data_IF_078960012620
#
_entry.id   IF_078960012620
#
_cell.length_a   1.000
_cell.length_b   1.000
_cell.length_c   1.000
_cell.angle_alpha   90.00
_cell.angle_beta   90.00
_cell.angle_gamma   90.00
#
_symmetry.space_group_name_H-M   'P 1'
#
loop_
_entity.id
_entity.type
_entity.pdbx_description
1 polymer ?
#
# COMPACT_ATOMS: atom_id res chain seq x y z
N UNK A 1 23.70 -21.34 -19.72
CA UNK A 1 23.75 -21.13 -18.29
C UNK A 1 23.75 -19.63 -18.25
N UNK A 2 22.75 -18.59 -19.13
CA UNK A 2 22.92 -17.14 -18.78
C UNK A 2 22.45 -16.99 -17.37
N UNK A 3 23.37 -16.84 -16.41
CA UNK A 3 23.68 -16.20 -14.91
C UNK A 3 23.20 -14.79 -15.04
N UNK A 4 22.54 -14.81 -14.33
CA UNK A 4 21.10 -13.89 -14.08
C UNK A 4 22.22 -12.28 -14.14
N UNK A 5 22.50 -11.56 -14.76
CA UNK A 5 23.03 -10.39 -15.03
C UNK A 5 22.05 -9.75 -14.54
N UNK A 6 22.38 -9.49 -13.27
CA UNK A 6 21.62 -8.04 -12.32
C UNK A 6 22.57 -7.02 -12.87
N UNK A 7 22.13 -6.51 -13.61
CA UNK A 7 22.10 -4.89 -14.49
C UNK A 7 21.19 -4.22 -13.83
N UNK A 8 21.71 -3.62 -12.70
CA UNK A 8 20.80 -2.44 -11.85
C UNK A 8 21.43 -1.41 -12.49
N UNK A 9 19.94 -0.79 -12.90
CA UNK A 9 19.59 0.01 -13.74
C UNK A 9 19.82 1.64 -12.58
N UNK A 10 20.35 2.60 -12.82
CA UNK A 10 20.23 3.39 -12.36
C UNK A 10 18.40 4.37 -11.83
N UNK A 11 18.22 4.19 -10.84
CA UNK A 11 16.69 4.43 -10.01
C UNK A 11 16.13 5.93 -10.85
N UNK A 12 15.10 5.39 -12.12
CA UNK A 12 14.46 6.41 -12.27
C UNK A 12 13.48 7.40 -11.15
N UNK A 13 13.61 8.94 -11.66
CA UNK A 13 13.05 9.56 -10.69
C UNK A 13 10.98 9.03 -10.60
N UNK A 14 10.76 8.14 -11.75
CA UNK A 14 9.25 7.62 -11.54
C UNK A 14 9.68 6.79 -10.69
N UNK A 15 10.73 5.57 -10.40
CA UNK A 15 11.18 4.67 -9.68
C UNK A 15 10.76 5.31 -8.19
N UNK A 16 11.53 6.14 -7.79
CA UNK A 16 12.00 6.70 -6.70
C UNK A 16 10.29 6.64 -5.97
N UNK A 17 9.55 8.12 -6.62
CA UNK A 17 8.22 8.31 -6.60
C UNK A 17 7.29 7.36 -6.24
N UNK A 18 7.27 6.08 -7.12
CA UNK A 18 6.74 5.27 -6.35
C UNK A 18 7.33 4.22 -5.28
N UNK A 19 8.64 4.22 -5.37
CA UNK A 19 9.11 3.80 -3.64
C UNK A 19 8.88 5.13 -2.14
N UNK A 20 8.63 5.99 -3.00
CA UNK A 20 8.43 6.54 -1.51
C UNK A 20 6.91 7.02 -1.28
N UNK A 21 5.72 6.48 -2.45
CA UNK A 21 4.70 6.53 -2.66
C UNK A 21 4.02 4.89 -1.06
N UNK A 22 5.13 3.83 -1.43
CA UNK A 22 4.88 2.95 -1.03
C UNK A 22 5.22 2.96 0.27
N UNK A 23 6.57 3.40 0.82
CA UNK A 23 6.57 4.16 1.89
C UNK A 23 6.19 5.08 2.64
N UNK A 24 5.02 6.05 2.18
CA UNK A 24 4.26 6.88 2.87
C UNK A 24 2.94 5.67 3.43
N UNK A 25 2.45 5.06 2.26
CA UNK A 25 1.34 4.13 2.49
C UNK A 25 1.41 2.89 3.63
N UNK A 26 2.73 2.67 4.09
CA UNK A 26 2.66 1.37 4.78
C UNK A 26 2.81 2.53 6.03
N UNK A 27 3.50 3.49 6.00
CA UNK A 27 3.06 4.16 7.34
C UNK A 27 1.67 4.51 7.57
N UNK A 28 0.97 4.67 6.94
CA UNK A 28 -0.74 4.69 6.96
C UNK A 28 -0.88 3.38 7.45
N UNK A 29 -0.23 2.05 7.66
CA UNK A 29 -0.51 0.52 8.47
C UNK A 29 0.12 0.96 9.61
N UNK A 30 1.18 0.96 9.74
CA UNK A 30 2.19 0.60 10.93
C UNK A 30 1.77 1.25 12.18
N UNK A 31 0.81 2.38 12.38
CA UNK A 31 0.23 2.33 13.77
C UNK A 31 -0.49 1.58 14.14
N UNK A 32 -1.67 1.16 13.60
CA UNK A 32 -2.45 -0.24 13.60
C UNK A 32 -1.74 -1.30 14.26
N UNK A 33 -0.48 -1.79 13.34
CA UNK A 33 -0.26 -3.14 13.56
C UNK A 33 1.11 -3.29 15.03
N UNK A 34 1.64 -1.75 15.09
CA UNK A 34 2.53 -1.72 16.23
C UNK A 34 1.71 -1.89 17.29
N UNK A 35 0.85 -1.10 17.26
CA UNK A 35 0.06 -0.86 18.78
C UNK A 35 -0.78 -2.58 19.18
N UNK A 36 -0.48 -2.86 18.46
CA UNK A 36 -1.16 -4.63 18.29
C UNK A 36 -0.19 -5.85 18.61
N UNK A 37 1.02 -5.65 17.57
CA UNK A 37 1.71 -7.19 17.56
C UNK A 37 2.83 -6.13 18.91
N UNK A 38 3.51 -4.95 18.79
CA UNK A 38 4.34 -4.73 19.86
C UNK A 38 4.01 -3.79 20.51
N UNK A 39 3.35 -3.94 21.82
CA UNK A 39 2.35 -3.36 22.75
C UNK A 39 3.40 -2.87 23.38
N UNK A 40 4.55 -2.99 23.83
CA UNK A 40 5.67 -2.49 24.19
C UNK A 40 6.03 -0.96 23.23
N UNK A 41 5.73 -0.33 22.23
CA UNK A 41 5.96 0.56 21.34
C UNK A 41 5.30 1.32 21.64
N UNK A 42 3.59 1.64 22.40
CA UNK A 42 2.51 2.09 22.75
C UNK A 42 3.18 3.26 23.22
N UNK A 43 4.07 3.12 24.66
CA UNK A 43 5.14 3.44 25.73
C UNK A 43 5.51 5.02 24.49
N UNK A 44 6.16 5.00 23.23
CA UNK A 44 7.24 5.74 23.05
C UNK A 44 6.16 6.83 22.41
N UNK A 45 5.30 7.23 22.60
CA UNK A 45 4.16 8.43 21.90
C UNK A 45 4.70 8.34 20.24
N UNK A 46 5.33 7.88 19.57
CA UNK A 46 5.37 7.43 17.71
C UNK A 46 4.25 6.87 17.28
N UNK A 47 3.31 5.84 18.02
CA UNK A 47 2.16 5.28 17.47
C UNK A 47 0.79 6.30 17.45
N UNK A 48 1.05 7.34 18.71
CA UNK A 48 -0.08 8.51 18.59
C UNK A 48 0.31 9.52 17.54
N UNK A 49 1.50 9.59 17.64
CA UNK A 49 1.69 10.91 16.11
C UNK A 49 1.42 10.24 14.60
N UNK A 50 2.08 8.49 14.26
CA UNK A 50 1.35 8.39 13.10
C UNK A 50 -0.16 8.53 13.16
N UNK A 51 -0.79 8.46 14.30
CA UNK A 51 -1.97 7.93 14.30
C UNK A 51 -2.84 9.25 13.73
N UNK A 52 -1.82 10.62 14.38
CA UNK A 52 -2.54 11.87 14.15
C UNK A 52 -2.48 12.12 12.66
N UNK A 53 -1.63 11.89 11.92
CA UNK A 53 -1.19 12.04 10.97
C UNK A 53 -1.45 11.18 9.53
N UNK A 54 -2.13 10.18 9.88
CA UNK A 54 -2.13 9.29 9.14
C UNK A 54 -3.38 9.59 7.86
N UNK A 55 -4.18 10.45 8.17
CA UNK A 55 -5.19 11.25 7.10
C UNK A 55 -3.41 11.97 5.92
N UNK A 56 -3.15 12.63 6.23
CA UNK A 56 -1.77 13.84 5.86
C UNK A 56 -0.95 12.56 4.96
N UNK A 57 -0.28 11.40 5.42
CA UNK A 57 0.87 10.44 5.27
C UNK A 57 -0.34 9.77 3.96
N UNK A 58 -1.25 9.38 4.16
CA UNK A 58 -2.38 8.50 3.03
C UNK A 58 -2.41 9.80 1.90
N UNK A 59 -2.84 11.03 2.02
CA UNK A 59 -2.86 11.71 1.15
C UNK A 59 -1.52 11.98 0.21
N UNK A 60 -0.45 12.59 1.11
CA UNK A 60 0.76 12.31 0.37
C UNK A 60 1.54 10.94 -0.45
N UNK A 61 1.01 9.89 0.10
CA UNK A 61 1.38 8.42 -0.92
C UNK A 61 0.22 8.59 -1.95
N UNK A 62 -1.23 8.57 -1.34
CA UNK A 62 -2.01 9.07 -3.43
C UNK A 62 -1.43 10.03 -4.07
N UNK A 63 -0.75 11.61 -3.45
CA UNK A 63 -0.21 12.14 -4.36
C UNK A 63 1.65 11.58 -5.14
N UNK A 64 2.22 11.27 -4.30
CA UNK A 64 3.48 10.77 -5.16
C UNK A 64 2.94 9.31 -5.80
N UNK A 65 2.41 8.43 -5.43
CA UNK A 65 1.69 7.38 -6.76
C UNK A 65 0.61 8.03 -8.26
N UNK A 66 0.25 9.33 -8.13
CA UNK A 66 -0.24 9.91 -8.90
C UNK A 66 0.64 10.54 -10.13
N UNK A 67 1.90 11.32 -9.40
CA UNK A 67 2.86 11.33 -10.36
C UNK A 67 4.41 10.16 -10.66
N UNK A 68 3.91 9.70 -10.18
CA UNK A 68 4.52 8.10 -10.57
C UNK A 68 3.84 7.44 -12.06
N UNK A 69 2.46 7.43 -11.46
CA UNK A 69 1.53 7.15 -12.74
C UNK A 69 1.47 8.11 -13.91
N UNK A 70 1.97 9.40 -13.42
CA UNK A 70 1.57 10.57 -14.28
C UNK A 70 2.99 10.69 -15.37
N UNK A 71 3.92 9.73 -15.11
CA UNK A 71 5.47 10.32 -15.60
C UNK A 71 5.69 8.83 -16.22
N UNK A 72 4.87 7.57 -15.95
CA UNK A 72 5.35 6.40 -16.84
C UNK A 72 4.11 6.65 -17.94
N UNK A 73 3.09 7.13 -17.89
CA UNK A 73 2.11 7.48 -18.81
C UNK A 73 3.01 8.09 -20.03
N UNK A 74 3.15 9.51 -19.30
CA UNK A 74 4.29 10.61 -20.63
C UNK A 74 5.37 9.38 -21.04
N UNK A 75 5.90 8.77 -20.65
CA UNK A 75 7.19 7.85 -21.27
C UNK A 75 6.90 7.02 -21.96
N UNK A 76 5.75 6.36 -21.86
CA UNK A 76 5.20 5.00 -22.45
C UNK A 76 4.18 4.84 -23.74
N UNK A 77 4.15 6.67 -23.72
CA UNK A 77 3.42 7.10 -24.66
C UNK A 77 1.95 6.08 -25.08
N UNK A 78 1.48 6.18 -23.19
CA UNK A 78 0.02 5.29 -23.32
C UNK A 78 -1.19 5.44 -24.59
N UNK A 79 -1.40 4.72 -25.20
CA UNK A 79 -2.56 4.84 -26.12
C UNK A 79 -4.06 4.52 -25.01
N UNK A 80 -4.86 5.02 -25.31
CA UNK A 80 -6.41 5.12 -24.13
C UNK A 80 -7.25 4.19 -24.69
N UNK A 81 -7.40 3.93 -26.28
CA UNK A 81 -7.87 3.40 -27.53
C UNK A 81 -6.95 2.03 -26.91
N UNK A 82 -6.56 1.56 -27.20
CA UNK A 82 -5.97 0.19 -27.07
C UNK A 82 -6.04 -0.59 -25.65
N UNK A 83 -7.35 -2.11 -25.86
CA UNK A 83 -7.14 -2.38 -25.12
C UNK A 83 -6.45 -3.62 -24.65
N UNK A 84 -4.68 -3.68 -25.39
CA UNK A 84 -3.70 -4.34 -24.63
C UNK A 84 -2.99 -3.68 -24.09
N UNK A 85 -2.67 -2.44 -24.02
CA UNK A 85 -2.40 -1.27 -23.46
C UNK A 85 -2.64 -1.06 -21.88
N UNK A 86 -4.22 -1.08 -21.65
CA UNK A 86 -5.20 -1.55 -20.73
C UNK A 86 -5.16 -2.79 -19.66
N UNK A 87 -4.84 -3.69 -20.63
CA UNK A 87 -4.49 -5.17 -19.88
C UNK A 87 -2.75 -5.01 -18.96
N UNK A 88 -2.14 -4.55 -20.39
CA UNK A 88 -0.94 -4.53 -19.57
C UNK A 88 -0.33 -3.85 -17.89
N UNK A 89 -1.36 -2.68 -18.14
CA UNK A 89 -1.27 -1.42 -16.96
C UNK A 89 -1.96 -1.72 -16.00
N UNK A 90 -3.12 -2.97 -16.21
CA UNK A 90 -4.16 -3.34 -15.35
C UNK A 90 -3.34 -3.03 -14.05
N UNK A 91 -2.92 -3.76 -13.40
CA UNK A 91 -2.48 -3.72 -12.15
C UNK A 91 -2.43 -2.10 -11.77
N UNK A 92 -1.67 -1.30 -12.22
CA UNK A 92 -1.41 0.08 -11.67
C UNK A 92 -2.79 0.59 -11.95
N UNK A 93 -3.32 1.01 -12.82
CA UNK A 93 -4.28 1.45 -13.26
C UNK A 93 -5.76 1.23 -11.59
N UNK A 94 -5.70 0.11 -11.57
CA UNK A 94 -6.47 -0.66 -10.66
C UNK A 94 -6.02 0.23 -9.10
N UNK A 95 -4.86 -0.37 -9.00
CA UNK A 95 -4.65 -0.10 -7.70
C UNK A 95 -4.95 1.65 -7.34
N UNK A 96 -4.30 2.58 -8.55
CA UNK A 96 -4.30 4.05 -8.57
C UNK A 96 -5.89 4.35 -8.23
N UNK A 97 -6.97 3.49 -8.83
CA UNK A 97 -8.25 3.44 -8.75
C UNK A 97 -8.91 3.72 -7.19
N UNK A 98 -8.17 2.37 -6.69
CA UNK A 98 -8.54 2.34 -5.41
C UNK A 98 -8.02 3.19 -4.50
N UNK A 99 -6.87 3.88 -4.52
CA UNK A 99 -5.93 4.66 -3.84
C UNK A 99 -6.91 6.08 -4.01
N UNK A 100 -7.49 6.16 -5.60
CA UNK A 100 -7.77 7.65 -5.50
C UNK A 100 -9.63 7.57 -5.03
N UNK A 101 -10.09 6.24 -4.56
CA UNK A 101 -11.15 6.30 -3.79
C UNK A 101 -11.04 6.28 -2.49
N UNK A 102 -10.12 5.87 -1.60
CA UNK A 102 -9.47 6.02 -0.89
C UNK A 102 -9.49 7.64 -0.41
N UNK A 103 -8.31 8.06 -0.86
CA UNK A 103 -8.15 9.81 -0.99
C UNK A 103 -9.36 10.84 -1.12
N UNK A 104 -10.53 10.51 -1.94
CA UNK A 104 -11.67 10.96 -1.94
C UNK A 104 -12.59 10.67 -0.99
N UNK A 105 -12.80 9.70 -0.35
CA UNK A 105 -13.60 9.12 0.53
C UNK A 105 -12.81 9.50 2.04
N UNK A 106 -11.63 10.33 1.97
CA UNK A 106 -10.19 10.79 3.34
C UNK A 106 -10.83 12.12 3.82
N UNK A 107 -11.97 12.34 3.97
CA UNK A 107 -12.19 14.07 4.46
C UNK A 107 -13.65 13.76 5.68
N UNK A 108 -13.71 14.21 6.34
CA UNK A 108 -14.31 14.59 7.68
C UNK A 108 -16.21 14.59 7.28
N UNK A 109 -16.28 14.54 5.87
CA UNK A 109 -17.67 15.14 5.47
C UNK A 109 -18.17 13.71 5.09
N UNK A 110 -17.38 13.00 4.29
CA UNK A 110 -17.50 11.65 3.68
C UNK A 110 -17.56 10.50 5.07
N UNK A 111 -16.93 10.57 6.27
CA UNK A 111 -16.90 9.60 7.55
C UNK A 111 -18.25 10.18 7.96
N UNK A 112 -18.80 11.04 7.82
CA UNK A 112 -20.41 11.52 8.33
C UNK A 112 -21.12 11.42 7.79
N UNK A 113 -20.94 11.32 6.29
CA UNK A 113 -22.07 11.16 5.62
C UNK A 113 -22.05 9.58 5.38
N UNK A 114 -20.61 8.71 5.15
CA UNK A 114 -20.77 6.89 5.06
C UNK A 114 -21.32 6.59 6.13
N UNK A 115 -20.53 7.02 7.31
CA UNK A 115 -21.10 6.10 8.22
C UNK A 115 -20.19 4.79 8.59
N UNK A 116 -20.64 4.12 9.11
CA UNK A 116 -20.81 1.97 8.53
C UNK A 116 -19.70 2.19 7.32
N UNK A 117 -20.58 2.36 6.02
CA UNK A 117 -19.94 2.12 4.87
C UNK A 117 -18.76 2.41 4.43
N UNK A 118 -18.31 3.92 5.46
CA UNK A 118 -17.15 4.43 5.36
C UNK A 118 -15.89 3.48 5.39
N UNK A 119 -16.63 2.57 7.04
CA UNK A 119 -15.05 1.83 6.95
C UNK A 119 -15.03 0.45 6.37
N UNK A 120 -15.97 -0.05 5.48
CA UNK A 120 -15.72 -0.80 4.78
C UNK A 120 -15.25 -0.74 3.28
N UNK A 121 -15.33 1.02 2.72
CA UNK A 121 -14.63 1.21 1.58
C UNK A 121 -13.31 1.36 2.43
N UNK A 122 -12.99 1.90 3.70
CA UNK A 122 -11.35 2.10 3.40
C UNK A 122 -10.65 0.33 4.15
N UNK A 123 -11.01 -0.10 4.24
CA UNK A 123 -10.88 -2.07 3.64
C UNK A 123 -10.48 -2.22 2.65
N UNK A 124 -10.96 -1.29 1.50
CA UNK A 124 -10.01 -1.47 0.32
C UNK A 124 -8.61 -1.35 0.16
N UNK A 125 -8.13 -0.80 1.50
CA UNK A 125 -6.88 -0.64 1.39
C UNK A 125 -6.07 -2.17 1.00
N UNK A 126 -6.10 -3.11 2.08
CA UNK A 126 -6.38 -4.37 2.26
C UNK A 126 -6.10 -5.26 0.81
N UNK A 127 -7.19 -5.11 -0.19
CA UNK A 127 -7.47 -5.21 -1.70
C UNK A 127 -6.11 -4.63 -2.39
N UNK A 128 -5.68 -3.25 -2.19
CA UNK A 128 -4.70 -2.35 -3.02
C UNK A 128 -3.22 -2.95 -2.08
N UNK A 129 -3.27 -3.35 -1.15
CA UNK A 129 -1.53 -3.70 -0.64
C UNK A 129 -1.73 -5.02 -1.33
N UNK A 130 -2.27 -5.68 -1.64
CA UNK A 130 -2.01 -7.48 -2.60
C UNK A 130 -1.63 -6.66 -4.09
N UNK A 131 -2.83 -5.82 -4.57
CA UNK A 131 -2.54 -5.35 -6.20
C UNK A 131 -1.47 -4.59 -6.16
N UNK A 132 -0.83 -4.09 -5.15
CA UNK A 132 0.44 -2.97 -5.22
C UNK A 132 2.01 -3.65 -4.99
N UNK A 133 1.87 -5.19 -4.47
CA UNK A 133 2.65 -6.27 -4.13
C UNK A 133 2.69 -6.61 -5.88
N UNK A 134 1.74 -7.25 -6.32
CA UNK A 134 1.79 -7.82 -7.68
C UNK A 134 1.96 -6.91 -8.54
N UNK A 135 2.00 -5.28 -8.72
CA UNK A 135 2.29 -4.64 -9.46
C UNK A 135 3.96 -4.33 -9.62
N UNK A 136 4.52 -4.32 -8.43
CA UNK A 136 5.96 -4.55 -7.80
C UNK A 136 6.16 -5.63 -8.33
N UNK A 137 5.73 -6.74 -8.56
CA UNK A 137 6.66 -7.66 -8.57
C UNK A 137 6.57 -8.14 -10.05
N UNK A 138 5.24 -8.09 -11.07
CA UNK A 138 5.07 -7.93 -12.24
C UNK A 138 6.03 -6.65 -13.68
N UNK A 139 5.86 -5.77 -12.95
CA UNK A 139 6.73 -4.53 -13.56
C UNK A 139 8.06 -4.72 -13.40
N UNK A 140 8.64 -5.50 -12.47
CA UNK A 140 10.40 -5.47 -11.76
C UNK A 140 10.84 -6.98 -12.16
N UNK A 141 10.01 -8.36 -12.46
CA UNK A 141 10.25 -8.92 -12.89
C UNK A 141 10.97 -8.76 -14.56
N UNK A 142 11.07 -7.78 -15.23
CA UNK A 142 11.45 -7.67 -16.65
C UNK A 142 12.55 -6.51 -16.02
N UNK A 143 12.90 -5.74 -15.41
CA UNK A 143 13.74 -4.61 -14.96
C UNK A 143 14.24 -4.38 -13.41
N UNK A 144 14.91 -5.08 -13.01
CA UNK A 144 15.82 -5.13 -11.74
C UNK A 144 16.55 -3.82 -11.52
N UNK A 145 16.04 -2.95 -10.47
CA UNK A 145 16.70 -2.01 -9.64
C UNK A 145 17.02 -1.93 -8.29
N UNK A 146 18.30 -1.37 -7.92
CA UNK A 146 18.18 -1.15 -6.78
C UNK A 146 17.04 -1.31 -5.63
N UNK A 147 16.36 -0.45 -5.69
CA UNK A 147 14.95 -0.50 -5.34
C UNK A 147 14.07 -1.62 -4.78
N UNK A 148 13.63 -2.48 -6.11
CA UNK A 148 13.27 -3.46 -6.28
C UNK A 148 13.04 -4.32 -5.49
N UNK A 149 14.24 -5.16 -4.74
CA UNK A 149 14.42 -6.08 -3.88
C UNK A 149 13.82 -5.39 -2.40
N UNK A 150 14.12 -4.13 -1.84
CA UNK A 150 13.80 -3.57 -0.61
C UNK A 150 12.14 -3.45 -0.65
N UNK A 151 11.88 -2.95 -1.98
CA UNK A 151 10.17 -2.58 -1.91
C UNK A 151 9.67 -3.90 -1.71
N UNK A 152 10.14 -5.40 -2.34
CA UNK A 152 9.15 -6.24 -2.17
C UNK A 152 9.36 -7.07 -0.61
N UNK A 153 10.66 -6.76 -0.23
CA UNK A 153 10.44 -7.51 0.97
C UNK A 153 9.95 -6.71 2.57
N UNK A 154 10.02 -5.61 1.85
CA UNK A 154 9.30 -4.53 2.73
C UNK A 154 7.99 -4.95 2.79
N UNK A 155 6.85 -5.01 1.66
CA UNK A 155 5.99 -5.38 1.11
C UNK A 155 5.42 -6.70 2.05
N UNK A 156 6.38 -7.70 1.81
CA UNK A 156 6.04 -9.14 2.34
C UNK A 156 6.04 -8.92 3.61
N UNK A 157 7.28 -7.80 4.35
CA UNK A 157 6.84 -7.81 5.72
C UNK A 157 5.91 -7.10 6.43
N UNK A 158 5.33 -6.62 5.69
CA UNK A 158 3.86 -5.58 6.21
C UNK A 158 2.56 -6.59 6.21
N UNK A 159 2.69 -7.29 4.80
CA UNK A 159 1.34 -8.33 4.33
C UNK A 159 1.77 -9.37 5.72
N UNK A 160 3.00 -9.99 6.26
CA UNK A 160 2.99 -10.62 7.06
C UNK A 160 2.43 -10.29 8.65
N UNK A 161 3.00 -8.88 8.92
CA UNK A 161 2.62 -8.28 9.95
C UNK A 161 0.76 -8.03 10.05
N UNK A 162 0.71 -7.95 8.77
CA UNK A 162 -1.01 -7.54 8.80
C UNK A 162 -1.86 -9.13 9.07
N UNK A 163 -1.27 -10.38 8.34
CA UNK A 163 -1.91 -11.73 8.88
C UNK A 163 -1.60 -12.21 10.32
N UNK A 164 -0.93 -12.01 10.65
CA UNK A 164 -0.10 -12.26 12.22
C UNK A 164 -1.21 -11.14 13.10
N UNK A 165 -1.19 -10.47 12.72
CA UNK A 165 -2.27 -9.08 13.37
C UNK A 165 -3.96 -9.81 13.77
N UNK A 166 -4.20 -9.96 12.54
CA UNK A 166 -5.74 -10.46 12.23
C UNK A 166 -5.83 -12.07 12.80
N UNK A 167 -4.48 -13.12 12.73
CA UNK A 167 -4.61 -14.11 13.29
C UNK A 167 -4.69 -13.78 15.49
N UNK A 168 -4.17 -13.21 15.50
CA UNK A 168 -4.10 -12.16 16.97
C UNK A 168 -5.15 -12.15 17.48
N UNK A 169 -6.11 -11.07 16.72
CA UNK A 169 -7.22 -10.72 16.74
C UNK A 169 -8.03 -11.53 16.85
N UNK A 170 -8.35 -12.82 15.69
CA UNK A 170 -9.21 -13.57 16.04
C UNK A 170 -9.21 -14.73 16.98
N UNK A 171 -7.94 -15.05 17.53
CA UNK A 171 -7.77 -15.36 18.63
C UNK A 171 -8.33 -15.13 19.89
N UNK A 172 -8.16 -13.64 20.19
CA UNK A 172 -8.63 -13.28 21.21
C UNK A 172 -10.13 -13.10 21.19
N UNK A 173 -11.02 -12.64 20.17
CA UNK A 173 -12.17 -13.12 19.73
C UNK A 173 -12.88 -14.07 20.25
N UNK A 174 -12.34 -15.39 19.91
CA UNK A 174 -12.58 -16.83 20.77
C UNK A 174 -12.46 -17.11 22.12
N UNK A 175 -11.29 -16.86 22.28
CA UNK A 175 -10.84 -16.78 23.77
C UNK A 175 -12.06 -16.28 24.86
N UNK A 176 -12.99 -15.00 24.26
CA UNK A 176 -13.36 -14.02 25.19
C UNK A 176 -14.89 -14.96 25.36
N UNK A 177 -15.02 -15.36 23.94
CA UNK A 177 -16.21 -15.92 24.17
C UNK A 177 -16.44 -17.44 24.76
N UNK A 178 -15.16 -18.24 25.61
CA UNK A 178 -15.01 -19.39 25.65
C UNK A 178 -14.96 -18.73 27.44
N UNK A 179 -14.90 -17.71 27.49
CA UNK A 179 -14.37 -17.32 28.93
C UNK A 179 -16.08 -17.34 29.57
N UNK A 180 -17.46 -16.93 28.42
CA UNK A 180 -18.44 -16.38 29.44
C UNK A 180 -19.40 -17.75 28.99
N UNK A 181 -19.00 -18.47 28.63
CA UNK A 181 -19.73 -19.61 28.45
C UNK A 181 -19.37 -20.68 29.94
#
# INVERSE_FOLDING_TARGET
>A
MQLFQLEFNPVSFAALLGFLAVGAYILTLLPTTLRIVFPATTKTGIPKWLLKYRRWIGLLSFCLAVGHAYIYIKQRNFDWLDIKTYWFYFQGTSTLTIFTLLAITSNDWSVKRLKKNWKKLQQLTYLAMFLLTWHIWAIMAHHWTYLTPIGIVVMLIVIILFLYRQWIVHHQSKNRVSVKS
#
